data_IF_556923394850
#
_entry.id   IF_556923394850
#
_cell.length_a   1.000
_cell.length_b   1.000
_cell.length_c   1.000
_cell.angle_alpha   90.00
_cell.angle_beta   90.00
_cell.angle_gamma   90.00
#
_symmetry.space_group_name_H-M   'P 1'
#
loop_
_entity.id
_entity.type
_entity.pdbx_description
1 polymer ?
#
# COMPACT_ATOMS: atom_id res chain seq x y z
N UNK A 1 -4.28 -9.57 31.82
CA UNK A 1 -2.90 -9.01 32.41
C UNK A 1 -2.11 -9.93 31.17
N UNK A 2 -1.58 -9.07 30.62
CA UNK A 2 -0.51 -10.19 29.51
C UNK A 2 0.95 -9.72 29.92
N UNK A 3 1.98 -10.63 28.98
CA UNK A 3 2.93 -10.30 28.99
C UNK A 3 3.60 -9.69 28.30
N UNK A 4 3.15 -8.87 27.13
CA UNK A 4 3.31 -7.54 26.13
C UNK A 4 3.94 -6.39 27.22
N UNK A 5 5.13 -6.11 26.21
CA UNK A 5 5.85 -5.05 27.03
C UNK A 5 6.63 -5.39 28.51
N UNK A 6 6.70 -6.70 28.67
CA UNK A 6 7.69 -7.42 29.73
C UNK A 6 8.82 -7.73 29.10
N UNK A 7 9.73 -8.29 29.69
CA UNK A 7 11.10 -8.47 28.94
C UNK A 7 10.72 -10.16 29.53
N UNK A 8 11.35 -11.60 28.48
CA UNK A 8 11.82 -12.42 28.82
C UNK A 8 13.10 -12.47 29.05
N UNK A 9 13.49 -13.63 29.49
CA UNK A 9 15.06 -13.95 30.23
C UNK A 9 15.21 -15.20 30.62
N UNK A 10 16.04 -15.96 30.06
CA UNK A 10 16.44 -16.93 29.70
C UNK A 10 17.67 -17.34 30.67
N UNK A 11 17.55 -18.35 31.83
CA UNK A 11 18.15 -18.59 32.76
C UNK A 11 19.03 -20.13 32.36
N UNK A 12 20.43 -20.39 33.12
CA UNK A 12 21.28 -21.49 33.10
C UNK A 12 20.13 -22.28 34.18
N UNK A 13 20.97 -23.69 33.93
CA UNK A 13 20.35 -24.27 35.05
C UNK A 13 20.82 -24.29 36.36
N UNK A 14 21.98 -23.44 36.65
CA UNK A 14 22.28 -22.95 38.06
C UNK A 14 21.71 -21.18 38.29
N UNK A 15 20.56 -21.20 37.53
CA UNK A 15 19.95 -20.06 37.93
C UNK A 15 20.58 -18.31 37.43
N UNK A 16 22.11 -18.54 36.61
CA UNK A 16 22.58 -17.11 36.01
C UNK A 16 21.57 -16.96 34.38
N UNK A 17 21.92 -15.80 34.35
CA UNK A 17 21.04 -15.00 32.93
C UNK A 17 21.66 -15.36 31.90
N UNK A 18 21.51 -16.22 30.79
CA UNK A 18 21.94 -16.28 29.51
C UNK A 18 21.14 -15.37 28.81
N UNK A 19 20.28 -14.79 28.42
CA UNK A 19 19.79 -14.32 27.36
C UNK A 19 18.46 -13.22 27.98
N UNK A 20 18.41 -12.28 27.36
CA UNK A 20 16.70 -11.81 27.33
C UNK A 20 16.61 -11.08 25.97
N UNK A 21 15.25 -11.21 25.86
CA UNK A 21 14.37 -10.26 24.72
C UNK A 21 13.20 -9.39 25.42
N UNK A 22 12.97 -8.50 24.50
CA UNK A 22 11.81 -7.95 25.00
C UNK A 22 10.30 -8.48 24.68
N UNK A 23 9.51 -8.64 24.96
CA UNK A 23 8.24 -9.06 24.39
C UNK A 23 7.36 -7.97 24.03
N UNK A 24 7.09 -7.66 22.77
CA UNK A 24 6.82 -6.65 21.87
C UNK A 24 5.43 -6.09 22.07
N UNK A 25 4.82 -4.91 22.60
CA UNK A 25 3.63 -4.65 22.46
C UNK A 25 3.00 -5.03 20.97
N UNK A 26 2.30 -5.80 20.65
CA UNK A 26 1.44 -5.83 19.15
C UNK A 26 1.20 -4.18 18.74
N UNK A 27 1.34 -3.76 17.57
CA UNK A 27 1.27 -2.65 17.04
C UNK A 27 -0.16 -2.49 16.56
N UNK A 28 -1.05 -0.68 17.02
CA UNK A 28 -2.00 -0.87 16.72
C UNK A 28 -2.15 0.43 15.43
N UNK A 29 -3.14 -0.32 14.23
CA UNK A 29 -2.97 0.67 13.54
C UNK A 29 -4.16 1.41 13.19
N UNK A 30 -4.31 2.69 13.66
CA UNK A 30 -5.69 3.40 12.76
C UNK A 30 -5.05 4.14 11.28
N UNK A 31 -6.15 4.12 10.63
CA UNK A 31 -6.41 4.32 9.63
C UNK A 31 -7.99 5.00 9.48
N UNK A 32 -7.37 6.52 8.41
CA UNK A 32 -8.61 6.92 8.18
C UNK A 32 -9.03 7.50 6.82
N UNK A 33 -9.69 7.59 6.49
CA UNK A 33 -10.46 7.95 5.55
C UNK A 33 -11.40 9.74 5.67
N UNK A 34 -11.12 10.89 5.57
CA UNK A 34 -12.11 12.14 5.32
C UNK A 34 -12.56 12.88 4.61
N UNK A 35 -13.82 12.51 4.63
CA UNK A 35 -14.71 13.32 3.79
C UNK A 35 -15.07 14.94 3.76
N UNK A 36 -14.65 14.93 2.44
CA UNK A 36 -15.22 16.64 2.29
C UNK A 36 -15.65 16.68 1.02
N UNK A 37 -16.78 16.69 0.24
CA UNK A 37 -17.33 16.67 -0.75
C UNK A 37 -18.79 16.86 -1.19
N UNK A 38 -18.92 18.22 -1.81
CA UNK A 38 -20.56 17.88 -2.07
C UNK A 38 -21.50 18.23 -0.86
N UNK A 39 -21.34 18.56 0.15
CA UNK A 39 -21.58 18.83 1.32
C UNK A 39 -21.63 17.74 2.19
N UNK A 40 -20.97 16.53 1.99
CA UNK A 40 -21.50 15.43 3.10
C UNK A 40 -19.54 15.79 3.62
N UNK A 41 -19.30 15.52 4.81
CA UNK A 41 -17.94 16.20 5.38
C UNK A 41 -18.16 14.75 6.82
N UNK A 42 -17.09 13.99 7.26
CA UNK A 42 -16.50 13.45 8.44
C UNK A 42 -15.60 12.46 8.34
N UNK A 43 -15.28 11.34 9.22
CA UNK A 43 -14.31 10.18 8.92
C UNK A 43 -15.07 8.73 9.09
N UNK A 44 -14.39 8.10 8.35
CA UNK A 44 -14.48 6.71 8.49
C UNK A 44 -12.94 6.39 9.00
N UNK A 45 -13.09 5.71 10.34
CA UNK A 45 -11.87 5.31 11.06
C UNK A 45 -12.01 4.22 11.22
N UNK A 46 -10.80 3.44 10.87
CA UNK A 46 -10.86 1.70 10.68
C UNK A 46 -9.75 1.77 12.25
N UNK A 47 -9.84 0.77 13.41
CA UNK A 47 -8.67 0.99 13.98
C UNK A 47 -7.80 -1.14 14.13
N UNK A 48 -6.80 -1.78 14.67
CA UNK A 48 -6.82 -2.95 14.74
C UNK A 48 -5.74 -2.74 15.02
N UNK A 49 -5.54 -4.25 16.22
CA UNK A 49 -4.59 -4.45 16.75
C UNK A 49 -3.70 -5.55 15.89
N UNK A 50 -2.23 -5.78 15.90
CA UNK A 50 -1.65 -6.70 15.16
C UNK A 50 -1.95 -8.00 15.50
N UNK A 51 -2.36 -9.01 14.70
CA UNK A 51 -2.64 -10.32 14.95
C UNK A 51 -3.92 -10.45 15.15
N UNK A 52 -5.05 -9.06 15.75
CA UNK A 52 -6.39 -9.43 15.89
C UNK A 52 -6.92 -10.13 14.84
N UNK A 53 -7.85 -10.77 15.16
CA UNK A 53 -8.98 -11.60 14.26
C UNK A 53 -10.49 -10.07 13.65
N UNK A 54 -9.61 -8.95 13.95
CA UNK A 54 -10.96 -8.22 13.88
C UNK A 54 -10.94 -6.31 13.98
N UNK A 55 -11.36 -5.79 13.38
CA UNK A 55 -10.96 -4.40 13.45
C UNK A 55 -12.07 -3.59 14.03
N UNK A 56 -12.03 -2.39 14.71
CA UNK A 56 -13.26 -1.84 14.99
C UNK A 56 -13.02 -0.78 13.73
N UNK A 57 -14.55 -0.06 13.46
CA UNK A 57 -14.75 0.88 12.22
C UNK A 57 -15.71 1.49 13.19
N UNK A 58 -15.40 3.00 13.23
CA UNK A 58 -16.16 4.42 13.57
C UNK A 58 -16.84 4.88 11.93
N UNK A 59 -17.94 5.52 12.07
CA UNK A 59 -18.43 6.47 11.11
C UNK A 59 -19.24 7.30 11.38
N UNK A 60 -18.35 8.51 11.81
CA UNK A 60 -18.71 10.04 11.65
C UNK A 60 -18.81 10.67 10.81
N UNK A 61 -20.51 10.83 10.61
CA UNK A 61 -20.44 11.29 8.83
C UNK A 61 -21.96 12.36 8.98
N UNK A 62 -21.78 13.73 8.22
CA UNK A 62 -22.67 14.82 8.21
C UNK A 62 -22.93 15.18 6.92
N UNK A 63 -24.12 15.43 6.72
CA UNK A 63 -24.77 16.24 5.64
C UNK A 63 -25.48 15.31 4.54
N UNK A 64 -25.52 14.16 4.89
CA UNK A 64 -26.67 13.88 3.69
C UNK A 64 -27.95 13.98 3.58
N UNK A 65 -28.54 13.89 2.44
CA UNK A 65 -29.66 14.62 2.12
C UNK A 65 -31.12 13.06 2.09
N UNK A 66 -32.22 13.76 2.24
CA UNK A 66 -33.35 13.17 2.45
C UNK A 66 -33.60 11.69 1.20
N UNK A 67 -33.25 12.57 0.09
CA UNK A 67 -33.28 12.04 -0.95
C UNK A 67 -31.83 10.77 -1.50
N UNK A 68 -31.38 11.20 -0.86
CA UNK A 68 -29.79 10.23 -0.20
C UNK A 68 -30.33 9.07 0.39
N UNK A 69 -30.92 8.43 1.37
CA UNK A 69 -31.21 8.17 1.89
C UNK A 69 -31.78 6.45 1.23
N UNK A 70 -32.02 5.24 1.87
CA UNK A 70 -30.17 4.85 2.42
C UNK A 70 -29.11 4.72 1.80
N UNK A 71 -27.52 5.35 2.73
CA UNK A 71 -27.01 5.53 1.96
C UNK A 71 -25.93 4.18 2.18
N UNK A 72 -25.38 3.50 1.17
CA UNK A 72 -24.32 2.26 1.46
C UNK A 72 -22.78 2.78 1.37
N UNK A 73 -22.23 2.18 1.54
CA UNK A 73 -20.55 2.40 1.66
C UNK A 73 -19.78 1.28 1.81
N UNK A 74 -18.90 1.10 1.19
CA UNK A 74 -18.22 -0.11 0.97
C UNK A 74 -16.20 0.48 0.58
N UNK A 75 -15.35 -0.31 1.07
CA UNK A 75 -14.34 -0.26 0.80
C UNK A 75 -13.91 -0.39 -0.76
N UNK A 76 -13.31 0.12 -1.52
CA UNK A 76 -13.01 0.02 -3.34
C UNK A 76 -11.39 -0.17 -3.60
N UNK A 77 -11.36 -0.82 -4.08
CA UNK A 77 -10.20 -1.36 -4.75
C UNK A 77 -9.19 -0.19 -4.91
N UNK A 78 -9.31 0.75 -5.41
CA UNK A 78 -8.28 1.76 -5.82
C UNK A 78 -8.48 2.78 -4.77
N UNK A 79 -6.83 3.89 -4.60
CA UNK A 79 -7.03 5.36 -4.38
C UNK A 79 -7.79 6.02 -5.66
N UNK A 80 -8.48 7.04 -4.83
CA UNK A 80 -9.11 8.00 -6.05
C UNK A 80 -7.71 8.50 -7.01
N UNK A 81 -8.41 8.58 -8.08
CA UNK A 81 -7.23 9.03 -8.99
C UNK A 81 -7.95 10.66 -9.50
N UNK A 82 -9.50 10.57 -9.50
CA UNK A 82 -10.09 11.87 -10.25
C UNK A 82 -11.85 11.28 -9.98
N UNK A 83 -12.30 11.83 -8.95
CA UNK A 83 -13.76 11.94 -8.65
C UNK A 83 -14.05 10.75 -8.38
N UNK A 84 -15.36 10.24 -7.68
CA UNK A 84 -15.71 8.86 -7.39
C UNK A 84 -16.09 7.89 -8.15
N UNK A 85 -15.88 7.85 -9.42
CA UNK A 85 -16.41 7.10 -10.28
C UNK A 85 -15.67 5.79 -10.70
N UNK A 86 -16.08 5.03 -11.23
CA UNK A 86 -15.24 3.35 -11.50
C UNK A 86 -14.19 3.28 -11.98
N UNK A 87 -14.09 4.26 -12.64
CA UNK A 87 -12.51 4.44 -13.62
C UNK A 87 -11.59 5.20 -12.81
N UNK A 88 -12.25 5.67 -11.40
CA UNK A 88 -11.08 6.17 -10.27
C UNK A 88 -10.78 5.33 -9.35
N UNK A 89 -12.05 4.93 -8.37
CA UNK A 89 -12.03 3.88 -7.29
C UNK A 89 -11.96 2.11 -7.64
N UNK A 90 -12.51 1.94 -8.69
CA UNK A 90 -12.56 0.50 -9.85
C UNK A 90 -13.59 0.13 -8.46
N UNK A 91 -14.02 -1.37 -8.21
CA UNK A 91 -14.97 -1.96 -7.76
C UNK A 91 -14.89 -2.37 -5.96
N UNK A 92 -15.37 -3.21 -5.56
CA UNK A 92 -15.55 -3.52 -4.40
C UNK A 92 -14.19 -3.82 -3.92
N UNK A 93 -13.57 -3.89 -2.82
CA UNK A 93 -12.38 -4.80 -2.67
C UNK A 93 -12.67 -6.08 -1.94
N UNK A 94 -12.62 -7.16 -2.89
CA UNK A 94 -12.86 -8.62 -2.83
C UNK A 94 -11.82 -9.70 -3.20
N UNK A 95 -11.11 -9.59 -1.96
CA UNK A 95 -9.18 -9.91 -2.23
C UNK A 95 -10.11 -11.81 -2.62
N UNK A 96 -10.55 -12.06 -1.63
CA UNK A 96 -10.99 -13.79 -1.56
C UNK A 96 -11.96 -14.26 -2.87
N UNK A 97 -12.62 -13.19 -3.14
CA UNK A 97 -13.40 -13.33 -4.88
C UNK A 97 -14.85 -14.25 -4.22
N UNK A 98 -15.25 -13.60 -2.99
CA UNK A 98 -16.34 -14.49 -2.55
C UNK A 98 -17.63 -13.37 -3.16
N UNK A 99 -18.89 -14.21 -2.99
CA UNK A 99 -20.34 -13.68 -4.32
C UNK A 99 -21.04 -12.96 -3.27
N UNK A 100 -21.42 -12.33 -2.24
CA UNK A 100 -21.89 -12.42 -1.31
C UNK A 100 -23.18 -13.21 -1.09
N UNK A 101 -23.03 -14.00 -1.29
CA UNK A 101 -24.31 -14.99 -1.22
C UNK A 101 -24.29 -15.50 0.45
N UNK A 102 -25.19 -15.01 1.21
CA UNK A 102 -25.48 -15.21 2.64
C UNK A 102 -24.45 -14.25 3.21
N UNK A 103 -23.92 -13.04 2.80
CA UNK A 103 -23.23 -12.34 3.09
C UNK A 103 -24.39 -11.44 4.50
N UNK A 104 -24.09 -11.68 5.77
CA UNK A 104 -24.54 -10.89 6.92
C UNK A 104 -23.92 -10.39 8.10
N UNK A 105 -23.89 -9.39 8.81
CA UNK A 105 -23.74 -9.22 10.74
C UNK A 105 -22.91 -10.38 10.84
N UNK A 106 -23.68 -11.37 10.78
CA UNK A 106 -23.25 -12.66 11.45
C UNK A 106 -22.14 -13.49 10.80
N UNK A 107 -21.99 -13.60 9.53
CA UNK A 107 -21.45 -13.98 8.62
C UNK A 107 -20.48 -13.14 7.53
N UNK A 108 -19.79 -12.25 8.39
CA UNK A 108 -18.91 -11.40 7.35
C UNK A 108 -17.91 -12.52 6.53
N UNK A 109 -17.49 -13.25 6.58
CA UNK A 109 -16.68 -13.90 5.56
C UNK A 109 -17.38 -14.53 4.15
N UNK A 110 -18.24 -14.31 4.06
CA UNK A 110 -19.40 -14.31 3.06
C UNK A 110 -19.33 -13.27 2.26
N UNK A 111 -19.42 -12.21 3.02
CA UNK A 111 -19.41 -10.77 2.41
C UNK A 111 -17.64 -10.61 1.81
N UNK A 112 -18.17 -9.50 0.62
CA UNK A 112 -16.82 -8.92 0.36
C UNK A 112 -16.15 -8.39 1.24
N UNK A 113 -14.77 -7.96 1.37
CA UNK A 113 -14.37 -7.70 2.65
C UNK A 113 -14.40 -6.54 2.46
N UNK A 114 -14.40 -5.14 1.42
CA UNK A 114 -15.28 -4.19 1.43
C UNK A 114 -16.45 -3.80 1.60
N UNK A 115 -17.49 -5.06 1.24
CA UNK A 115 -18.98 -4.10 1.93
C UNK A 115 -19.42 -4.07 3.27
N UNK A 116 -18.91 -2.90 3.48
CA UNK A 116 -19.19 -2.19 4.77
C UNK A 116 -20.54 -2.36 5.28
N UNK A 117 -21.68 -2.19 4.20
CA UNK A 117 -23.25 -1.98 4.25
C UNK A 117 -23.91 -3.46 4.46
N UNK A 118 -22.88 -4.24 3.39
CA UNK A 118 -23.54 -5.99 3.54
C UNK A 118 -23.30 -6.45 4.81
N UNK A 119 -22.38 -6.15 5.25
CA UNK A 119 -22.10 -6.72 7.11
C UNK A 119 -23.00 -5.59 7.99
N UNK A 120 -22.65 -4.31 7.67
CA UNK A 120 -23.42 -3.49 9.30
C UNK A 120 -24.68 -2.63 8.75
N UNK A 121 -24.99 -2.71 7.87
CA UNK A 121 -26.72 -2.21 7.25
C UNK A 121 -26.47 -0.72 6.58
N UNK A 122 -26.67 -0.27 5.57
CA UNK A 122 -27.25 1.01 5.25
C UNK A 122 -27.15 2.34 6.08
N UNK A 123 -26.60 3.38 6.24
CA UNK A 123 -26.79 4.43 6.76
C UNK A 123 -28.26 4.98 6.43
N UNK A 124 -29.04 5.39 7.33
CA UNK A 124 -30.33 5.72 6.81
C UNK A 124 -30.31 7.12 8.31
N UNK A 125 -29.74 8.19 8.27
CA UNK A 125 -29.33 9.26 8.91
C UNK A 125 -29.15 9.98 8.41
N UNK A 126 -29.31 11.53 8.25
CA UNK A 126 -28.67 12.95 7.70
C UNK A 126 -27.27 13.18 8.54
N UNK A 127 -26.91 12.71 9.72
CA UNK A 127 -25.68 12.31 10.70
C UNK A 127 -25.69 11.06 11.10
N UNK A 128 -24.47 10.68 11.35
CA UNK A 128 -24.45 9.38 11.31
C UNK A 128 -23.18 9.47 12.44
N UNK A 129 -23.02 8.91 13.57
CA UNK A 129 -22.25 8.10 14.72
C UNK A 129 -22.33 6.99 15.38
N UNK A 130 -21.85 5.95 14.19
CA UNK A 130 -21.92 4.81 14.69
C UNK A 130 -20.38 4.23 14.61
N UNK A 131 -20.55 2.76 15.31
CA UNK A 131 -19.38 2.13 15.25
C UNK A 131 -19.68 0.56 15.65
N UNK A 132 -18.89 -0.04 14.39
CA UNK A 132 -18.90 -2.06 14.59
C UNK A 132 -17.61 -2.32 14.63
N UNK A 133 -17.79 -3.53 15.11
CA UNK A 133 -16.17 -4.27 14.95
C UNK A 133 -16.76 -5.39 13.73
N UNK A 134 -15.48 -5.52 12.68
CA UNK A 134 -15.87 -6.14 11.67
C UNK A 134 -14.52 -7.20 11.65
N UNK A 135 -14.73 -8.33 11.24
CA UNK A 135 -13.86 -9.69 11.48
C UNK A 135 -13.24 -10.08 9.80
N UNK A 136 -13.67 -9.17 8.97
CA UNK A 136 -13.20 -9.63 7.52
C UNK A 136 -11.99 -8.09 7.20
N UNK A 137 -12.86 -6.94 7.59
CA UNK A 137 -11.75 -5.72 7.57
C UNK A 137 -9.96 -6.44 8.21
N UNK A 138 -9.14 -6.07 7.14
CA UNK A 138 -7.95 -6.25 7.68
C UNK A 138 -6.72 -5.07 7.67
N UNK A 139 -5.99 -4.60 8.22
CA UNK A 139 -4.93 -3.37 8.41
C UNK A 139 -3.87 -3.88 8.36
N UNK A 140 -3.43 -4.94 8.23
CA UNK A 140 -2.31 -5.73 8.06
C UNK A 140 -2.43 -6.93 7.14
N UNK A 141 -1.01 -7.44 6.65
CA UNK A 141 -0.45 -8.27 5.73
C UNK A 141 -1.29 -7.80 4.08
N UNK A 142 -1.40 -9.41 3.62
CA UNK A 142 -1.51 -8.82 1.81
C UNK A 142 -2.95 -7.92 1.27
N UNK A 143 -3.72 -8.37 1.90
CA UNK A 143 -5.45 -7.94 2.19
C UNK A 143 -5.27 -6.63 2.69
N UNK A 144 -4.77 -5.55 3.18
CA UNK A 144 -5.16 -4.45 3.65
C UNK A 144 -5.36 -3.61 3.14
N UNK A 145 -6.49 -2.96 3.84
CA UNK A 145 -7.30 -1.68 3.05
C UNK A 145 -6.45 -0.68 3.12
N UNK A 146 -5.15 -0.38 3.15
CA UNK A 146 -4.46 0.81 3.65
C UNK A 146 -4.39 0.92 2.01
N UNK A 147 -4.46 2.73 1.53
CA UNK A 147 -4.07 3.18 0.61
C UNK A 147 -5.17 2.71 -0.49
N UNK A 148 -6.46 2.18 -0.29
CA UNK A 148 -7.82 2.35 -0.53
C UNK A 148 -8.55 3.23 -0.51
N UNK A 149 -10.06 3.23 -0.93
CA UNK A 149 -10.52 4.45 -0.77
C UNK A 149 -11.83 3.63 -0.02
N UNK A 150 -13.10 4.61 0.25
CA UNK A 150 -14.38 4.12 0.81
C UNK A 150 -15.40 5.28 0.20
N UNK A 151 -16.04 4.50 -0.25
CA UNK A 151 -17.06 5.07 -1.05
C UNK A 151 -18.13 4.96 -0.88
N UNK A 152 -19.35 6.22 -1.20
CA UNK A 152 -20.80 5.90 -0.44
C UNK A 152 -21.36 6.16 -1.69
N UNK A 153 -22.69 5.73 -1.48
CA UNK A 153 -23.82 5.00 -2.63
C UNK A 153 -24.74 5.97 -2.24
N UNK A 154 -25.94 6.56 -2.53
CA UNK A 154 -26.95 7.05 -2.89
C UNK A 154 -28.24 5.69 -2.51
N UNK A 155 -29.44 5.85 -2.26
CA UNK A 155 -30.80 5.11 -2.75
C UNK A 155 -30.97 4.91 -3.66
N UNK A 156 -29.79 5.36 -5.22
CA UNK A 156 -30.41 5.08 -6.48
C UNK A 156 -28.71 4.00 -7.14
N UNK A 157 -28.28 3.79 -6.68
CA UNK A 157 -27.12 3.18 -6.31
C UNK A 157 -25.59 3.82 -6.58
N UNK A 158 -26.19 5.52 -7.15
CA UNK A 158 -24.89 6.43 -7.31
C UNK A 158 -23.69 6.48 -6.41
N UNK A 159 -22.72 7.07 -7.09
CA UNK A 159 -21.47 7.29 -6.15
C UNK A 159 -21.64 8.95 -5.79
N UNK A 160 -21.86 9.11 -4.71
CA UNK A 160 -22.05 10.54 -4.08
C UNK A 160 -20.72 10.95 -3.52
N UNK A 161 -19.87 9.97 -2.60
CA UNK A 161 -18.98 10.85 -2.30
C UNK A 161 -17.66 9.81 -1.91
N UNK A 162 -16.33 10.05 -1.72
CA UNK A 162 -15.33 8.90 -1.33
C UNK A 162 -14.49 9.88 -1.04
N UNK A 163 -13.69 8.86 -0.37
CA UNK A 163 -12.11 9.58 0.27
C UNK A 163 -11.45 8.41 0.52
N UNK A 164 -10.01 8.73 0.12
CA UNK A 164 -8.76 8.07 0.41
C UNK A 164 -8.80 7.42 1.76
N UNK A 165 -8.51 6.15 2.08
CA UNK A 165 -8.05 5.20 3.11
C UNK A 165 -6.46 5.78 3.70
N UNK A 166 -6.26 6.79 4.31
CA UNK A 166 -4.90 7.07 4.70
C UNK A 166 -3.95 6.01 5.29
N UNK A 167 -2.47 6.27 5.74
CA UNK A 167 -1.84 5.59 6.16
C UNK A 167 -1.89 6.01 7.73
N UNK A 168 -1.48 4.83 8.56
CA UNK A 168 -1.58 5.17 10.19
C UNK A 168 -0.49 6.38 10.96
N UNK A 169 0.42 6.39 10.09
CA UNK A 169 1.41 7.65 10.60
C UNK A 169 2.33 7.49 9.31
N UNK A 170 3.51 8.55 9.53
CA UNK A 170 4.20 8.88 8.82
C UNK A 170 5.03 8.17 7.63
N UNK A 171 4.72 8.24 6.48
CA UNK A 171 4.61 7.25 5.51
C UNK A 171 6.08 7.85 4.01
N UNK A 172 6.49 6.76 4.07
CA UNK A 172 8.40 6.49 2.97
C UNK A 172 7.22 6.74 1.53
N UNK A 173 7.45 7.82 0.87
CA UNK A 173 6.98 7.38 -0.46
C UNK A 173 7.90 7.76 -1.86
N UNK A 174 8.33 6.75 -2.32
CA UNK A 174 9.14 6.67 -3.84
C UNK A 174 7.95 5.81 -5.02
N UNK A 175 8.69 6.43 -5.94
CA UNK A 175 8.49 6.55 -7.55
C UNK A 175 9.05 6.47 -8.48
N UNK A 176 8.70 5.32 -9.30
CA UNK A 176 9.54 4.90 -10.53
C UNK A 176 8.45 5.30 -11.82
N UNK A 177 9.27 6.13 -12.20
CA UNK A 177 8.78 6.69 -13.65
C UNK A 177 9.30 6.17 -15.08
N UNK A 178 7.89 5.81 -15.46
CA UNK A 178 8.74 5.57 -16.93
C UNK A 178 8.06 6.17 -18.20
N UNK A 179 8.93 6.22 -19.01
CA UNK A 179 8.96 7.23 -20.44
C UNK A 179 9.74 6.51 -21.43
N UNK A 180 9.75 5.03 -21.68
CA UNK A 180 10.80 4.43 -22.41
C UNK A 180 9.92 3.08 -22.89
N UNK A 181 10.36 2.17 -24.30
CA UNK A 181 10.00 1.10 -24.42
C UNK A 181 8.77 1.55 -25.01
N UNK A 182 7.90 2.40 -25.24
CA UNK A 182 6.94 2.23 -25.35
C UNK A 182 6.00 1.99 -23.80
N UNK A 183 6.36 2.38 -22.55
CA UNK A 183 5.82 2.31 -21.72
C UNK A 183 5.95 3.60 -20.49
N UNK A 184 4.62 3.97 -20.52
CA UNK A 184 4.53 5.49 -19.74
C UNK A 184 3.45 5.40 -18.94
N UNK A 185 3.89 5.93 -17.57
CA UNK A 185 3.61 5.92 -16.27
C UNK A 185 4.25 5.31 -15.18
N UNK A 186 3.54 5.06 -13.58
CA UNK A 186 4.79 5.08 -12.63
C UNK A 186 4.35 3.94 -11.92
N UNK A 187 5.04 3.55 -11.40
CA UNK A 187 4.84 2.48 -10.13
C UNK A 187 5.41 3.54 -8.72
N UNK A 188 4.35 3.49 -7.89
CA UNK A 188 4.06 4.34 -6.69
C UNK A 188 4.60 3.16 -5.41
N UNK A 189 5.79 3.14 -4.73
CA UNK A 189 6.08 2.43 -3.60
C UNK A 189 5.71 3.23 -2.54
N UNK A 190 4.88 2.96 -1.26
CA UNK A 190 4.78 3.41 0.21
C UNK A 190 4.74 3.03 0.85
N UNK A 191 5.29 2.77 2.11
CA UNK A 191 5.69 2.11 3.28
C UNK A 191 6.21 3.08 4.76
N UNK A 192 5.33 2.86 6.07
CA UNK A 192 5.50 3.43 7.02
C UNK A 192 7.35 3.57 7.21
N UNK A 193 7.43 5.00 7.40
CA UNK A 193 8.75 5.36 7.34
C UNK A 193 9.09 4.95 8.67
N UNK A 194 8.93 4.45 9.77
CA UNK A 194 9.26 3.96 10.77
C UNK A 194 8.86 2.50 11.15
N UNK A 195 8.41 2.00 10.36
CA UNK A 195 8.67 0.14 10.41
C UNK A 195 9.33 -0.31 9.07
N UNK A 196 10.68 -0.85 9.04
CA UNK A 196 11.22 -1.45 8.00
C UNK A 196 10.56 -2.72 7.47
N UNK A 197 9.80 -3.14 8.84
CA UNK A 197 9.32 -4.45 8.44
C UNK A 197 7.39 -4.20 8.12
N UNK A 198 6.92 -3.02 8.13
CA UNK A 198 5.58 -3.25 7.49
C UNK A 198 5.19 -3.53 5.90
N UNK A 199 4.20 -3.83 5.42
CA UNK A 199 3.71 -3.45 4.60
C UNK A 199 4.44 -2.92 3.35
N UNK A 200 4.48 -2.60 2.25
CA UNK A 200 4.75 -1.92 1.18
C UNK A 200 3.61 -1.56 0.33
N UNK A 201 2.84 -0.94 0.34
CA UNK A 201 1.17 -0.29 -0.81
C UNK A 201 2.29 -0.08 -2.10
N UNK A 202 2.03 -0.81 -3.08
CA UNK A 202 2.17 -1.06 -4.61
C UNK A 202 1.16 -0.87 -5.53
N UNK A 203 0.87 0.88 -6.05
CA UNK A 203 0.46 1.30 -6.94
C UNK A 203 1.27 1.18 -8.51
N UNK A 204 0.23 0.88 -8.98
CA UNK A 204 0.70 0.44 -10.27
C UNK A 204 -0.04 1.29 -11.63
N UNK A 205 0.12 2.54 -12.50
CA UNK A 205 -0.68 3.10 -13.24
C UNK A 205 -0.04 3.52 -14.33
N UNK A 206 -0.17 2.21 -15.61
CA UNK A 206 0.40 2.52 -16.59
C UNK A 206 -0.88 2.75 -17.93
N UNK A 207 -0.40 3.37 -18.90
CA UNK A 207 -1.35 3.86 -19.65
C UNK A 207 -0.83 2.48 -20.73
N UNK A 208 -2.24 2.39 -21.79
CA UNK A 208 -1.91 1.20 -22.70
C UNK A 208 -1.46 1.01 -23.77
N UNK A 209 -0.98 -0.03 -24.04
CA UNK A 209 0.31 -0.19 -25.16
C UNK A 209 -0.62 -1.12 -25.33
N UNK A 210 -1.09 -1.29 -27.08
CA UNK A 210 -2.28 -2.11 -27.33
C UNK A 210 -1.32 -3.26 -28.20
N UNK A 211 -2.03 -4.44 -27.93
CA UNK A 211 -1.38 -5.86 -28.39
C UNK A 211 0.07 -6.26 -28.22
N UNK A 212 0.05 -5.51 -27.10
CA UNK A 212 1.51 -5.94 -26.27
C UNK A 212 0.85 -7.78 -25.55
N UNK A 213 2.08 -8.38 -25.11
CA UNK A 213 1.31 -9.68 -23.89
C UNK A 213 1.94 -9.01 -22.64
N UNK A 214 1.09 -9.98 -21.33
CA UNK A 214 1.95 -9.35 -20.25
C UNK A 214 2.92 -9.78 -19.76
N UNK A 215 3.69 -8.62 -19.48
CA UNK A 215 5.36 -8.42 -18.73
C UNK A 215 5.78 -8.77 -17.79
N UNK A 216 6.47 -9.09 -17.55
CA UNK A 216 7.62 -9.60 -16.17
C UNK A 216 8.35 -7.89 -15.77
N UNK A 217 8.30 -7.87 -14.48
CA UNK A 217 8.55 -6.75 -13.86
C UNK A 217 9.37 -7.12 -12.39
N UNK A 218 10.47 -6.46 -11.89
CA UNK A 218 11.18 -7.04 -10.76
C UNK A 218 12.29 -5.72 -10.49
N UNK A 219 12.35 -5.42 -9.30
CA UNK A 219 13.23 -4.61 -8.69
C UNK A 219 14.79 -5.13 -8.97
N UNK A 220 15.86 -4.39 -9.30
CA UNK A 220 16.69 -5.06 -9.90
C UNK A 220 17.75 -4.50 -9.25
N UNK A 221 18.95 -4.97 -9.02
CA UNK A 221 20.21 -4.09 -7.42
C UNK A 221 20.71 -3.15 -8.01
N UNK A 222 20.91 -2.63 -9.24
CA UNK A 222 21.40 -1.17 -8.97
C UNK A 222 20.22 0.13 -9.83
N UNK A 223 20.65 1.26 -9.70
CA UNK A 223 19.82 2.10 -10.63
C UNK A 223 20.28 2.36 -11.89
N UNK A 224 19.66 2.43 -12.49
CA UNK A 224 19.96 3.02 -13.94
C UNK A 224 21.08 4.28 -13.77
N UNK A 225 22.23 4.77 -14.95
CA UNK A 225 23.52 5.43 -14.65
C UNK A 225 22.37 6.94 -15.34
N UNK A 226 22.29 7.61 -14.24
CA UNK A 226 21.78 9.29 -14.76
C UNK A 226 22.25 9.91 -15.75
N UNK A 227 23.57 9.40 -15.83
CA UNK A 227 23.92 10.12 -17.28
C UNK A 227 23.74 9.24 -18.61
N UNK A 228 22.73 8.27 -18.62
CA UNK A 228 21.76 7.38 -19.41
C UNK A 228 20.60 6.77 -18.84
N UNK A 229 19.68 7.25 -18.68
CA UNK A 229 18.91 6.67 -17.94
C UNK A 229 17.82 5.73 -18.67
N UNK A 230 17.86 5.73 -20.01
CA UNK A 230 17.45 4.61 -20.81
C UNK A 230 18.35 3.22 -21.22
N UNK A 231 19.49 3.50 -20.57
CA UNK A 231 20.21 2.50 -20.76
C UNK A 231 19.85 1.07 -19.45
N UNK A 232 19.02 0.40 -19.56
CA UNK A 232 18.70 -1.07 -18.81
C UNK A 232 19.54 -1.63 -18.46
N UNK A 233 20.89 -1.91 -19.35
CA UNK A 233 21.98 -3.08 -19.56
C UNK A 233 22.42 -2.97 -17.96
N UNK A 234 22.54 -1.80 -17.42
CA UNK A 234 23.97 -1.49 -15.99
C UNK A 234 23.32 -1.90 -15.00
N UNK A 235 21.94 -2.09 -14.81
CA UNK A 235 20.87 -2.15 -12.95
C UNK A 235 20.97 -3.63 -12.77
N UNK A 236 22.33 -4.66 -13.46
CA UNK A 236 22.53 -6.04 -12.59
C UNK A 236 21.37 -6.47 -12.92
N UNK A 237 21.27 -7.50 -12.07
CA UNK A 237 20.40 -8.75 -11.85
C UNK A 237 19.16 -8.34 -11.09
N UNK A 238 18.27 -9.31 -10.78
CA UNK A 238 17.18 -9.24 -9.71
C UNK A 238 17.70 -8.83 -8.23
N UNK A 239 16.86 -7.99 -7.70
CA UNK A 239 17.03 -7.55 -6.63
C UNK A 239 16.84 -8.83 -5.41
N UNK A 240 18.21 -9.70 -5.10
CA UNK A 240 18.14 -10.83 -4.16
C UNK A 240 19.03 -10.93 -3.33
N UNK A 241 18.45 -9.99 -2.19
CA UNK A 241 19.78 -9.72 -0.91
C UNK A 241 19.89 -10.76 -0.23
N UNK A 242 18.64 -11.68 -0.15
CA UNK A 242 19.18 -13.05 1.30
C UNK A 242 19.41 -14.15 -0.23
N UNK A 243 19.54 -14.07 -0.60
CA UNK A 243 20.39 -14.95 -1.58
C UNK A 243 19.65 -16.12 -1.55
N UNK A 244 18.18 -15.63 -1.93
CA UNK A 244 17.71 -17.07 -2.11
C UNK A 244 18.14 -17.74 -3.80
N UNK A 245 18.14 -19.50 -3.28
CA UNK A 245 18.14 -20.48 -4.25
C UNK A 245 17.19 -20.14 -5.03
N UNK A 246 16.88 -19.81 -6.36
CA UNK A 246 15.65 -19.94 -7.36
C UNK A 246 15.60 -21.27 -8.25
N UNK A 247 16.67 -22.44 -7.66
CA UNK A 247 16.27 -23.54 -8.05
C UNK A 247 15.51 -24.37 -7.27
N UNK A 248 15.74 -23.95 -5.71
CA UNK A 248 14.61 -24.16 -4.91
C UNK A 248 13.43 -25.08 -5.27
N UNK A 249 12.66 -26.22 -4.82
CA UNK A 249 11.07 -26.47 -5.19
C UNK A 249 10.32 -26.10 -3.98
N UNK A 250 11.07 -25.03 -3.10
CA UNK A 250 10.09 -24.25 -2.20
C UNK A 250 10.32 -23.07 -2.66
N UNK A 251 10.69 -22.60 -3.72
CA UNK A 251 10.93 -20.91 -4.61
C UNK A 251 9.33 -20.49 -4.92
N UNK A 252 9.21 -19.58 -4.46
CA UNK A 252 7.34 -19.10 -4.73
C UNK A 252 6.78 -19.65 -4.11
N UNK A 253 7.06 -21.04 -3.57
CA UNK A 253 5.62 -21.62 -3.01
C UNK A 253 5.20 -20.92 -1.82
N UNK A 254 4.03 -20.16 -0.91
CA UNK A 254 3.42 -19.67 -0.82
C UNK A 254 3.55 -18.17 -0.36
N UNK A 255 4.28 -17.43 0.87
CA UNK A 255 4.27 -16.34 0.86
C UNK A 255 5.17 -15.51 0.37
N UNK A 256 5.34 -14.17 0.47
CA UNK A 256 6.42 -12.92 -0.76
C UNK A 256 7.82 -13.54 0.29
N UNK A 257 8.28 -13.54 1.29
CA UNK A 257 9.48 -14.13 1.69
C UNK A 257 10.26 -15.79 1.43
N UNK A 258 9.14 -16.04 0.27
CA UNK A 258 9.74 -17.22 -0.67
C UNK A 258 10.20 -16.70 -1.68
N UNK A 259 9.99 -15.37 -2.32
CA UNK A 259 10.42 -14.99 -3.35
C UNK A 259 11.77 -14.20 -3.37
N UNK A 260 12.08 -13.94 -4.43
CA UNK A 260 13.62 -12.70 -4.16
C UNK A 260 12.69 -10.91 -3.85
N UNK A 261 13.28 -10.58 -3.00
CA UNK A 261 12.75 -9.11 -2.78
C UNK A 261 12.75 -8.61 -3.48
N UNK A 262 13.19 -8.11 -5.06
CA UNK A 262 12.67 -8.06 -6.28
C UNK A 262 11.72 -8.58 -7.02
N UNK A 263 11.31 -9.54 -6.82
CA UNK A 263 10.49 -10.79 -7.53
C UNK A 263 8.99 -10.23 -7.79
N UNK A 264 8.64 -9.17 -8.23
CA UNK A 264 7.13 -8.44 -8.52
C UNK A 264 6.55 -9.52 -9.01
N UNK A 265 7.13 -9.80 -10.27
CA UNK A 265 6.04 -10.91 -10.83
C UNK A 265 5.84 -11.95 -10.44
N UNK A 266 6.80 -12.44 -10.13
CA UNK A 266 6.50 -13.94 -9.00
C UNK A 266 5.68 -13.97 -7.48
N UNK A 267 5.44 -12.69 -7.02
CA UNK A 267 4.42 -12.13 -5.70
C UNK A 267 3.31 -12.24 -6.39
N UNK A 268 3.11 -10.83 -7.22
CA UNK A 268 1.64 -10.15 -7.76
C UNK A 268 1.59 -10.47 -8.95
N UNK A 269 2.48 -11.33 -9.71
CA UNK A 269 1.49 -11.69 -10.90
C UNK A 269 2.07 -10.40 -12.29
N UNK A 270 1.99 -10.63 -13.56
CA UNK A 270 2.45 -10.24 -14.66
C UNK A 270 1.77 -8.45 -14.93
N UNK A 271 2.22 -7.45 -15.59
CA UNK A 271 1.55 -6.51 -15.95
C UNK A 271 0.99 -6.95 -17.37
N UNK A 272 -0.36 -6.65 -17.54
CA UNK A 272 -0.96 -6.86 -18.85
C UNK A 272 -1.31 -5.31 -19.09
N UNK A 273 -0.06 -4.68 -20.18
CA UNK A 273 -0.48 -3.81 -20.60
C UNK A 273 -1.29 -2.97 -21.97
N UNK A 274 -2.23 -4.47 -22.26
CA UNK A 274 -2.98 -4.36 -23.34
C UNK A 274 -4.30 -3.04 -22.97
N UNK A 275 -4.56 -3.35 -21.65
CA UNK A 275 -5.55 -2.78 -21.59
C UNK A 275 -5.09 -1.35 -20.04
N UNK A 276 -5.65 -0.38 -19.86
CA UNK A 276 -5.28 0.30 -18.58
C UNK A 276 -5.13 -0.45 -17.52
N UNK A 277 -3.67 -0.06 -17.31
CA UNK A 277 -3.16 -0.91 -16.50
C UNK A 277 -3.12 0.29 -14.67
N UNK A 278 -4.10 -0.69 -13.89
CA UNK A 278 -3.98 0.21 -12.87
C UNK A 278 -4.39 -0.63 -11.73
N UNK A 279 -3.33 -0.73 -10.90
CA UNK A 279 -3.64 -2.26 -10.11
C UNK A 279 -2.92 -1.67 -7.83
N UNK A 280 -3.60 -2.04 -7.22
CA UNK A 280 -3.05 -1.87 -5.80
C UNK A 280 -3.19 -2.80 -5.64
N UNK A 281 -1.31 -3.23 -4.60
CA UNK A 281 -1.61 -4.43 -3.91
C UNK A 281 -0.28 -4.23 -2.77
N UNK A 282 -0.30 -4.63 -1.97
CA UNK A 282 0.54 -5.06 -0.68
C UNK A 282 1.17 -6.15 -0.94
N UNK A 283 3.08 -5.98 -0.57
CA UNK A 283 4.00 -6.42 -0.73
C UNK A 283 4.35 -6.60 0.93
N UNK A 284 4.48 -7.90 1.15
CA UNK A 284 4.79 -7.99 2.55
C UNK A 284 6.49 -8.34 2.46
N UNK A 285 7.21 -8.14 1.60
CA UNK A 285 8.65 -8.59 1.95
C UNK A 285 9.35 -7.50 0.44
N UNK A 286 8.72 -5.89 0.14
CA UNK A 286 9.37 -5.06 -0.15
C UNK A 286 10.50 -3.65 0.54
N UNK A 287 10.72 -3.85 1.47
CA UNK A 287 11.24 -2.92 2.19
C UNK A 287 11.59 -1.92 1.57
N UNK A 288 11.26 -0.59 1.84
CA UNK A 288 11.82 0.91 1.31
C UNK A 288 12.58 1.62 2.24
N UNK A 289 13.47 0.60 3.26
CA UNK A 289 14.53 1.21 4.04
C UNK A 289 15.11 -0.18 4.81
N UNK A 290 16.01 0.46 5.55
CA UNK A 290 16.88 -0.72 6.21
C UNK A 290 17.98 -1.20 4.91
N UNK A 291 18.25 -2.11 5.36
CA UNK A 291 19.96 -2.98 5.06
C UNK A 291 19.45 -3.76 3.48
N UNK A 292 17.84 -4.18 3.53
CA UNK A 292 17.61 -4.76 2.30
C UNK A 292 16.38 -3.64 1.36
N UNK A 293 16.66 -2.80 1.86
CA UNK A 293 15.75 -1.18 0.93
C UNK A 293 15.79 -1.67 -0.37
N UNK A 294 14.86 -1.22 -1.32
CA UNK A 294 14.52 -1.19 -2.80
C UNK A 294 14.52 0.32 -3.03
N UNK A 295 14.42 1.13 -2.29
CA UNK A 295 14.88 2.82 -2.44
C UNK A 295 16.04 2.82 -3.02
N UNK A 296 16.29 3.77 -4.57
CA UNK A 296 17.22 3.84 -4.59
C UNK A 296 17.91 3.05 -5.72
N UNK A 297 16.93 1.77 -5.75
CA UNK A 297 17.06 0.64 -7.05
C UNK A 297 16.46 1.18 -8.23
N UNK A 298 17.19 0.23 -9.08
CA UNK A 298 15.69 0.68 -10.50
C UNK A 298 14.26 -0.27 -10.49
N UNK A 299 13.25 -0.47 -10.89
CA UNK A 299 12.52 -1.71 -11.52
C UNK A 299 12.73 -1.58 -13.03
N UNK A 300 12.75 -2.88 -13.10
CA UNK A 300 12.68 -3.06 -14.45
C UNK A 300 11.58 -3.65 -15.02
N UNK A 301 10.88 -3.86 -16.70
CA UNK A 301 9.95 -4.25 -17.64
C UNK A 301 10.70 -5.01 -18.43
N UNK A 302 10.43 -5.97 -18.52
CA UNK A 302 10.74 -6.91 -19.14
C UNK A 302 9.82 -7.69 -20.50
N UNK A 303 10.35 -7.68 -21.30
CA UNK A 303 9.66 -8.30 -22.51
C UNK A 303 9.50 -9.69 -22.75
N UNK A 304 8.78 -10.63 -23.73
CA UNK A 304 8.45 -11.69 -23.38
C UNK A 304 9.47 -12.66 -23.65
N UNK A 305 10.82 -12.16 -24.66
CA UNK A 305 11.74 -12.93 -24.57
C UNK A 305 12.81 -12.52 -23.27
N UNK A 306 12.45 -12.06 -22.57
CA UNK A 306 13.31 -11.83 -21.20
C UNK A 306 14.48 -10.42 -21.30
N UNK A 307 14.49 -9.69 -22.33
CA UNK A 307 15.02 -8.50 -22.84
C UNK A 307 14.34 -7.42 -21.58
N UNK A 308 14.77 -6.37 -21.73
CA UNK A 308 14.85 -4.95 -21.11
C UNK A 308 14.10 -4.42 -21.69
N UNK A 309 12.73 -4.18 -21.49
CA UNK A 309 12.29 -2.70 -22.46
C UNK A 309 12.00 -1.89 -21.94
N UNK A 310 11.91 -1.23 -20.60
CA UNK A 310 11.92 -0.36 -20.19
C UNK A 310 12.58 -0.24 -18.67
N UNK A 311 13.30 0.27 -17.86
CA UNK A 311 13.63 0.74 -16.58
C UNK A 311 13.54 2.19 -16.22
N UNK A 312 13.71 2.23 -14.51
CA UNK A 312 13.12 3.55 -13.95
C UNK A 312 13.87 3.28 -12.67
N UNK A 313 14.37 3.97 -12.01
CA UNK A 313 14.69 4.50 -10.79
C UNK A 313 13.82 4.58 -9.86
N UNK A 314 13.95 3.97 -8.59
CA UNK A 314 12.87 4.00 -7.56
C UNK A 314 13.44 5.30 -6.69
N UNK A 315 12.83 6.48 -6.89
CA UNK A 315 13.71 7.86 -6.15
C UNK A 315 12.22 8.35 -5.54
N UNK A 316 12.90 9.30 -4.65
CA UNK A 316 11.58 10.03 -4.00
C UNK A 316 10.61 10.59 -4.94
N UNK A 317 9.62 10.97 -4.96
CA UNK A 317 8.66 12.11 -5.76
C UNK A 317 9.53 12.90 -5.60
N UNK A 318 9.97 13.74 -6.92
CA UNK A 318 10.67 15.22 -6.78
C UNK A 318 9.02 16.14 -6.61
N UNK A 319 8.95 16.49 -5.15
CA UNK A 319 8.20 17.97 -5.71
C UNK A 319 8.35 18.52 -6.48
N UNK A 320 7.76 18.66 -7.73
CA UNK A 320 7.90 19.32 -8.85
C UNK A 320 7.53 21.25 -8.17
N UNK A 321 7.50 21.01 -6.71
CA UNK A 321 7.25 22.39 -6.55
C UNK A 321 8.48 23.20 -5.50
N UNK A 322 9.58 22.57 -5.58
CA UNK A 322 11.00 23.06 -4.86
C UNK A 322 11.26 23.68 -6.07
N UNK A 323 11.55 25.13 -6.38
CA UNK A 323 12.31 25.25 -6.96
C UNK A 323 13.89 25.56 -5.80
N UNK A 324 14.51 24.93 -5.49
CA UNK A 324 16.26 25.09 -5.26
C UNK A 324 16.52 26.54 -5.29
N UNK A 325 16.01 27.61 -4.48
CA UNK A 325 16.53 28.76 -4.19
C UNK A 325 18.00 28.50 -4.15
N UNK A 326 18.92 28.56 -4.52
CA UNK A 326 20.50 28.75 -4.44
C UNK A 326 20.91 29.73 -3.72
N UNK A 327 19.94 30.57 -2.78
CA UNK A 327 20.08 32.00 -2.72
C UNK A 327 20.94 31.53 -0.73
N UNK A 328 21.79 31.01 -0.79
CA UNK A 328 22.83 31.21 0.23
C UNK A 328 23.95 32.10 0.69
N UNK A 329 23.63 33.56 -0.36
CA UNK A 329 24.58 34.30 0.39
C UNK A 329 24.55 34.94 1.79
N UNK A 330 25.67 35.27 2.45
CA UNK A 330 26.01 36.13 3.60
C UNK A 330 25.91 35.70 4.91
N UNK A 331 26.35 34.69 5.54
CA UNK A 331 26.73 34.86 7.28
C UNK A 331 27.73 34.02 7.56
N UNK A 332 29.30 34.47 7.25
CA UNK A 332 30.06 33.50 7.65
C UNK A 332 30.42 34.59 8.84
N UNK A 333 30.25 34.80 9.59
CA UNK A 333 30.66 35.40 11.03
C UNK A 333 32.22 34.93 11.63
N UNK A 334 32.93 35.69 10.94
CA UNK A 334 34.62 35.74 11.39
C UNK A 334 34.78 35.35 13.09
N UNK A 335 35.10 33.91 13.25
CA UNK A 335 35.52 34.33 14.30
C UNK A 335 36.91 34.59 14.64
N UNK A 336 37.51 35.59 15.03
CA UNK A 336 38.76 36.07 15.09
C UNK A 336 39.44 35.48 16.06
N UNK A 337 41.06 34.77 15.38
CA UNK A 337 41.88 34.68 16.63
C UNK A 337 43.26 35.62 16.29
N UNK A 338 43.28 36.72 17.24
CA UNK A 338 44.88 37.43 17.10
C UNK A 338 45.66 36.66 18.65
N UNK A 339 47.10 36.75 17.96
CA UNK A 339 47.89 35.88 18.52
C UNK A 339 48.11 34.92 18.88
#
# INVERSE_FOLDING_TARGET
NGVAGRSIVVHDVDGSRLACANINVPATRTLTAELNQDGISGTVTFTQVEGATSADIAVDITGFTDEQLPVSYHVHTMPIKSGCGADSTGGHHNPLGVDNVGCSTSAQDLCEQGDLSGKHGALTTLTVDATYTDTNIELFGENSIVGRSVVFHDNTGARIACADIGFAGPTKEVVATFDMGGIAGTITLAQDSTDEASETTVLVDFSTVPGTTPHKYHVHALPTDIADPEDCSLVGGHYNPLSLDLDSPTYGDGDDATFEVGDLSGKHGTLDLSAATRVLYMDTNLPLSGTNGVAGRSIVVHDVDGSRLACANINHAVDEDKEVDDDDDDDAAGIGRKW
#
